data_IF_496593579911
#
_entry.id   IF_496593579911
#
_cell.length_a   1.000
_cell.length_b   1.000
_cell.length_c   1.000
_cell.angle_alpha   90.00
_cell.angle_beta   90.00
_cell.angle_gamma   90.00
#
_symmetry.space_group_name_H-M   'P 1'
#
loop_
_entity.id
_entity.type
_entity.pdbx_description
1 polymer ?
#
# COMPACT_ATOMS: atom_id res chain seq x y z
N UNK A 1 1.04 6.11 16.49
CA UNK A 1 0.68 4.55 17.25
C UNK A 1 1.16 3.62 16.62
N UNK A 2 1.81 2.81 16.86
CA UNK A 2 2.13 1.70 15.91
C UNK A 2 1.05 0.50 16.28
N UNK A 3 0.67 -0.09 14.45
CA UNK A 3 -0.14 -1.34 14.37
C UNK A 3 0.65 -2.28 14.74
N UNK A 4 0.09 -3.40 15.64
CA UNK A 4 0.47 -4.74 15.10
C UNK A 4 -0.06 -5.59 13.87
N UNK A 5 0.47 -6.36 13.06
CA UNK A 5 0.37 -6.79 12.31
C UNK A 5 0.09 -8.46 11.94
N UNK A 6 -0.70 -9.49 11.01
CA UNK A 6 -1.20 -10.72 11.62
C UNK A 6 0.06 -11.67 11.02
N UNK A 7 1.10 -11.30 10.29
CA UNK A 7 2.19 -12.35 9.79
C UNK A 7 3.33 -11.88 10.06
N UNK A 8 4.29 -12.91 9.97
CA UNK A 8 5.51 -12.92 9.89
C UNK A 8 6.23 -12.95 8.59
N UNK A 9 4.88 -13.31 7.41
CA UNK A 9 5.76 -13.31 5.78
C UNK A 9 6.38 -12.17 5.33
N UNK A 10 7.17 -12.51 4.35
CA UNK A 10 7.98 -11.08 3.80
C UNK A 10 6.66 -10.07 3.18
N UNK A 11 5.74 -10.81 2.49
CA UNK A 11 4.85 -10.14 2.11
C UNK A 11 3.31 -10.61 2.34
N UNK A 12 1.78 -9.55 2.57
CA UNK A 12 0.61 -10.59 3.19
C UNK A 12 0.02 -9.48 2.58
N UNK A 13 -1.49 -9.71 1.96
CA UNK A 13 -2.54 -8.95 1.37
C UNK A 13 -3.35 -8.40 2.96
N UNK A 14 -4.16 -7.30 2.43
CA UNK A 14 -5.49 -7.02 3.64
C UNK A 14 -5.69 -6.86 2.49
N UNK A 15 -7.98 -6.51 2.77
CA UNK A 15 -8.59 -5.93 2.21
C UNK A 15 -9.47 -5.27 3.19
N UNK A 16 -10.25 -4.10 3.11
CA UNK A 16 -10.48 -3.40 3.94
C UNK A 16 -11.53 -2.29 3.27
N UNK A 17 -13.00 -2.33 2.87
CA UNK A 17 -13.77 -1.35 2.64
C UNK A 17 -13.99 -0.04 3.53
N UNK A 18 -14.08 1.09 2.93
CA UNK A 18 -14.26 2.16 3.48
C UNK A 18 -15.60 2.99 3.02
N UNK A 19 -16.33 3.23 4.17
CA UNK A 19 -17.86 4.49 3.53
C UNK A 19 -16.98 5.80 3.17
N UNK A 20 -17.56 7.27 2.45
CA UNK A 20 -17.34 8.26 2.35
C UNK A 20 -17.08 9.09 3.34
N UNK A 21 -16.41 9.43 3.52
CA UNK A 21 -15.89 10.54 4.79
C UNK A 21 -15.53 10.25 5.92
N UNK A 22 -14.85 8.58 5.89
CA UNK A 22 -14.50 7.85 7.20
C UNK A 22 -13.01 8.16 6.68
N UNK A 23 -12.50 7.80 7.95
CA UNK A 23 -10.77 8.41 8.20
C UNK A 23 -10.01 7.46 8.94
N UNK A 24 -8.57 7.40 8.78
CA UNK A 24 -7.80 6.40 9.41
C UNK A 24 -6.55 7.59 10.21
N UNK A 25 -6.86 7.42 11.29
CA UNK A 25 -6.40 8.25 12.45
C UNK A 25 -4.84 8.29 11.86
N UNK A 26 -3.90 9.16 12.30
CA UNK A 26 -2.15 9.02 12.34
C UNK A 26 -1.86 7.45 12.81
N UNK A 27 -0.81 7.25 12.37
CA UNK A 27 -0.39 5.65 12.85
C UNK A 27 0.61 6.08 11.81
N UNK A 28 1.48 4.40 12.38
CA UNK A 28 2.57 3.78 11.43
C UNK A 28 2.77 2.45 12.05
N UNK A 29 3.46 1.80 10.89
CA UNK A 29 3.80 0.36 11.22
C UNK A 29 5.15 -0.06 10.95
N UNK A 30 5.58 -1.32 11.29
CA UNK A 30 6.78 -1.84 10.58
C UNK A 30 7.52 -2.17 9.22
N UNK A 31 6.19 -2.27 8.79
CA UNK A 31 6.20 -2.72 7.44
C UNK A 31 5.91 -1.71 6.03
N UNK A 32 6.84 -1.73 5.05
CA UNK A 32 6.15 -1.22 3.93
C UNK A 32 4.95 -1.43 3.71
N UNK A 33 3.67 -0.51 3.17
CA UNK A 33 2.28 -0.23 2.46
C UNK A 33 2.27 -0.05 0.71
N UNK A 34 1.61 -1.06 0.44
CA UNK A 34 0.82 -0.47 -1.01
C UNK A 34 -0.60 -0.59 -0.78
N UNK A 35 -0.77 1.01 -0.86
CA UNK A 35 -2.36 0.63 -0.93
C UNK A 35 -2.85 1.11 -2.19
N UNK A 36 -3.83 -0.21 -2.45
CA UNK A 36 -4.48 -0.11 -3.96
C UNK A 36 -6.17 0.45 -3.62
N UNK A 37 -6.37 1.03 -4.09
CA UNK A 37 -7.93 1.19 -4.34
C UNK A 37 -8.90 0.64 -5.84
N UNK A 38 -9.42 -0.30 -5.30
CA UNK A 38 -10.61 -0.68 -6.76
C UNK A 38 -11.44 0.24 -7.13
N UNK A 39 -11.83 0.93 -6.11
CA UNK A 39 -12.87 2.12 -6.45
C UNK A 39 -13.12 3.19 -5.45
N UNK A 40 -13.50 4.39 -5.63
CA UNK A 40 -13.26 5.93 -4.69
C UNK A 40 -11.86 6.18 -4.77
N UNK A 41 -11.39 7.36 -3.81
CA UNK A 41 -10.05 7.96 -3.58
C UNK A 41 -9.58 8.15 -2.25
N UNK A 42 -8.40 8.00 -2.05
CA UNK A 42 -7.60 7.61 -1.00
C UNK A 42 -6.88 8.90 -0.54
N UNK A 43 -7.11 9.47 0.14
CA UNK A 43 -6.00 10.70 0.74
C UNK A 43 -5.04 10.37 1.38
N UNK A 44 -3.90 10.20 1.47
CA UNK A 44 -2.52 10.34 2.40
C UNK A 44 -2.05 11.40 2.60
N UNK A 45 -2.22 11.15 3.81
CA UNK A 45 -0.98 12.68 5.14
C UNK A 45 -0.20 12.28 5.38
N UNK A 46 0.53 12.86 5.11
CA UNK A 46 1.96 12.74 5.96
C UNK A 46 2.85 14.01 6.34
N UNK A 47 3.70 13.96 7.11
CA UNK A 47 4.68 14.95 7.50
C UNK A 47 5.27 15.85 6.37
N UNK A 48 5.37 15.46 5.22
CA UNK A 48 6.06 15.49 4.03
C UNK A 48 5.16 16.40 3.17
N UNK A 49 3.48 15.97 2.91
CA UNK A 49 2.65 16.45 1.74
C UNK A 49 1.28 15.83 1.93
N UNK A 50 0.70 15.62 1.22
CA UNK A 50 -0.57 14.71 1.05
C UNK A 50 -0.32 14.34 -0.84
N UNK A 51 -0.58 12.87 -0.45
CA UNK A 51 -1.32 11.97 -1.59
C UNK A 51 -1.85 11.89 -2.25
N UNK A 52 -2.68 12.48 -3.57
CA UNK A 52 -4.40 11.93 -3.60
C UNK A 52 -4.42 10.68 -4.63
N UNK A 53 -5.13 9.46 -4.20
CA UNK A 53 -4.62 8.18 -4.82
C UNK A 53 -6.26 8.47 -5.85
N UNK A 54 -6.44 8.73 -7.14
CA UNK A 54 -7.39 7.87 -7.86
C UNK A 54 -7.51 6.28 -8.27
N UNK A 55 -8.86 6.17 -7.98
CA UNK A 55 -8.87 4.31 -8.49
C UNK A 55 -8.33 4.01 -9.17
N UNK A 56 -7.36 2.94 -9.07
CA UNK A 56 -6.33 2.05 -9.91
C UNK A 56 -4.88 2.59 -10.33
N UNK A 57 -4.71 3.41 -9.18
CA UNK A 57 -3.43 3.58 -8.78
C UNK A 57 -3.36 3.35 -7.57
N UNK A 58 -2.17 3.85 -7.19
CA UNK A 58 -1.73 2.74 -5.44
C UNK A 58 -0.98 4.43 -5.10
N UNK A 59 -0.67 4.27 -3.79
CA UNK A 59 0.99 5.17 -2.99
C UNK A 59 1.18 3.86 -2.28
N UNK A 60 2.72 4.58 -2.16
CA UNK A 60 3.68 3.47 -1.61
C UNK A 60 3.87 4.27 -0.62
N UNK A 61 4.22 3.89 0.70
CA UNK A 61 4.37 3.86 2.03
C UNK A 61 5.73 3.41 2.70
N UNK A 62 6.87 3.74 2.54
CA UNK A 62 8.41 3.21 3.13
C UNK A 62 7.43 2.38 4.66
N UNK A 63 8.43 1.86 5.18
CA UNK A 63 8.15 1.77 6.47
C UNK A 63 8.05 2.59 7.55
N UNK A 64 7.32 2.39 8.73
CA UNK A 64 8.06 3.33 10.04
C UNK A 64 7.46 5.16 9.33
N UNK A 65 6.91 5.17 8.52
CA UNK A 65 6.23 6.85 8.25
C UNK A 65 4.71 6.46 8.97
N UNK A 66 4.87 7.81 9.67
CA UNK A 66 3.44 7.88 9.91
C UNK A 66 2.49 8.77 8.69
N UNK A 67 1.45 8.13 8.65
CA UNK A 67 0.31 8.90 7.68
C UNK A 67 -1.13 8.35 8.14
N UNK A 68 -2.04 9.37 7.92
CA UNK A 68 -3.41 9.50 7.93
C UNK A 68 -4.23 9.08 6.45
N UNK A 69 -5.17 8.33 6.83
CA UNK A 69 -6.00 8.28 5.27
C UNK A 69 -7.49 8.98 5.21
N UNK A 70 -8.16 9.39 4.34
CA UNK A 70 -9.28 9.57 4.06
C UNK A 70 -9.76 9.22 2.92
N UNK A 71 -11.16 9.05 2.92
CA UNK A 71 -12.22 8.09 1.95
C UNK A 71 -12.89 8.69 1.13
N UNK A 72 -13.08 8.91 -0.04
CA UNK A 72 -13.97 10.05 -0.59
C UNK A 72 -14.60 9.34 -1.80
N UNK A 73 -16.25 8.98 -1.38
CA UNK A 73 -16.92 7.90 -2.15
C UNK A 73 -16.64 6.97 -1.62
N UNK A 74 -17.34 5.43 -2.00
CA UNK A 74 -17.40 4.06 -1.37
C UNK A 74 -15.59 3.49 -1.70
N UNK A 75 -14.98 3.39 -0.80
CA UNK A 75 -13.82 2.80 -0.92
C UNK A 75 -13.35 1.38 -0.96
N UNK A 76 -13.03 0.66 -1.82
CA UNK A 76 -12.29 -0.52 -1.84
C UNK A 76 -11.21 -0.88 -1.74
N UNK A 77 -10.25 -0.73 -0.88
CA UNK A 77 -9.31 -0.87 -0.51
C UNK A 77 -8.58 -1.96 -0.01
N UNK A 78 -7.46 -2.04 -0.91
CA UNK A 78 -6.72 -3.50 -1.25
C UNK A 78 -4.94 -3.21 -0.90
N UNK A 79 -4.56 -3.85 0.34
CA UNK A 79 -3.34 -3.33 -0.09
C UNK A 79 -2.34 -4.49 0.76
N UNK A 80 -1.26 -4.29 0.69
CA UNK A 80 -0.27 -5.19 0.42
C UNK A 80 1.09 -4.23 1.76
N UNK A 81 0.91 -5.48 2.47
CA UNK A 81 2.37 -5.16 3.63
C UNK A 81 3.70 -6.04 3.66
N UNK A 82 4.46 -5.14 3.28
CA UNK A 82 5.93 -5.94 2.81
C UNK A 82 7.00 -5.69 3.96
N UNK A 83 7.78 -6.49 4.39
CA UNK A 83 8.86 -6.62 5.55
C UNK A 83 9.46 -5.89 4.98
N UNK A 84 10.12 -4.87 5.70
CA UNK A 84 11.61 -3.93 5.39
C UNK A 84 12.79 -4.82 4.59
N UNK A 85 12.87 -5.71 5.61
CA UNK A 85 14.13 -6.65 4.97
C UNK A 85 13.89 -7.41 3.57
N UNK A 86 12.65 -7.29 3.41
CA UNK A 86 11.68 -8.87 2.04
C UNK A 86 12.96 -8.02 0.97
N UNK A 87 13.45 -6.90 0.72
CA UNK A 87 13.88 -6.52 -0.67
C UNK A 87 14.81 -5.46 0.23
N UNK A 88 16.44 -5.27 -0.58
CA UNK A 88 16.72 -4.18 -0.22
C UNK A 88 16.22 -2.67 -1.50
N UNK A 89 16.09 -3.20 -2.41
CA UNK A 89 16.04 -2.51 -4.11
C UNK A 89 14.47 -1.61 -4.33
N UNK A 90 13.58 -1.88 -2.54
CA UNK A 90 12.44 -1.27 -3.04
C UNK A 90 12.50 0.44 -2.74
N UNK A 91 11.30 1.29 -3.43
CA UNK A 91 11.40 2.60 -2.72
C UNK A 91 11.60 3.04 -1.67
N UNK A 92 12.22 4.01 -1.11
CA UNK A 92 12.50 4.72 0.09
C UNK A 92 11.87 6.43 0.34
N UNK A 93 11.23 6.60 -0.66
CA UNK A 93 9.96 7.79 -0.90
C UNK A 93 8.34 7.11 -0.52
N UNK A 94 7.93 8.26 -0.23
CA UNK A 94 6.04 7.96 -0.39
C UNK A 94 6.35 8.61 -1.82
N UNK A 95 5.18 7.86 -2.31
CA UNK A 95 4.91 8.33 -4.08
C UNK A 95 3.48 7.21 -4.30
N UNK A 96 3.02 8.21 -5.43
CA UNK A 96 2.15 7.63 -6.00
C UNK A 96 2.43 7.25 -7.37
N UNK A 97 2.13 6.13 -7.40
CA UNK A 97 2.58 4.78 -8.48
C UNK A 97 1.29 4.14 -9.49
N UNK A 98 1.72 3.71 -10.86
CA UNK A 98 0.95 2.90 -11.29
C UNK A 98 0.94 1.60 -10.99
N UNK A 99 -0.47 0.81 -10.95
CA UNK A 99 0.03 -0.25 -10.85
C UNK A 99 -0.61 -0.90 -12.19
N UNK A 100 0.32 -2.02 -12.71
CA UNK A 100 0.24 -2.43 -14.20
C UNK A 100 -0.82 -3.44 -13.98
N UNK A 101 -0.99 -3.69 -15.00
CA UNK A 101 -2.12 -5.24 -15.38
C UNK A 101 -2.00 -6.08 -14.65
N UNK A 102 -0.53 -6.58 -14.76
CA UNK A 102 0.08 -8.12 -13.74
C UNK A 102 0.09 -7.71 -12.00
N UNK A 103 0.50 -6.57 -11.66
CA UNK A 103 0.57 -6.24 -10.60
C UNK A 103 -0.88 -6.28 -10.24
N UNK A 104 -1.64 -5.64 -10.76
CA UNK A 104 -3.21 -5.76 -10.38
C UNK A 104 -3.81 -7.14 -10.18
N UNK A 105 -3.44 -7.75 -11.02
CA UNK A 105 -4.39 -9.28 -10.82
C UNK A 105 -3.54 -9.98 -10.17
N UNK A 106 -2.31 -9.52 -9.49
CA UNK A 106 -1.36 -10.28 -8.36
C UNK A 106 -2.05 -10.12 -6.98
N UNK A 107 -2.41 -8.74 -7.39
CA UNK A 107 -2.64 -7.95 -5.45
C UNK A 107 -4.41 -8.65 -5.80
N UNK A 108 -4.93 -9.07 -6.41
CA UNK A 108 -7.04 -9.45 -6.80
C UNK A 108 -6.30 -11.31 -6.32
N UNK A 109 -5.56 -12.03 -6.66
CA UNK A 109 -4.93 -13.48 -5.96
C UNK A 109 -4.54 -13.16 -5.06
N UNK A 110 -4.02 -12.57 -4.23
CA UNK A 110 -2.77 -12.30 -3.39
C UNK A 110 -4.00 -12.18 -1.81
N UNK A 111 -5.52 -11.31 -2.54
CA UNK A 111 -6.36 -11.14 -1.29
C UNK A 111 -6.93 -13.05 -0.58
N UNK A 112 -6.74 -13.50 -1.82
CA UNK A 112 -7.45 -15.26 -1.53
C UNK A 112 -6.42 -16.17 -0.80
N UNK A 113 -5.05 -15.41 -0.39
CA UNK A 113 -3.84 -16.09 0.52
C UNK A 113 -3.86 -15.62 1.81
N UNK A 114 -4.09 -16.54 2.58
CA UNK A 114 -3.93 -16.10 4.18
C UNK A 114 -2.63 -15.63 4.45
N UNK A 115 -2.64 -14.92 5.45
CA UNK A 115 -1.51 -13.77 5.75
C UNK A 115 -0.36 -14.86 6.17
N UNK A 116 -0.80 -15.61 7.39
CA UNK A 116 0.42 -16.98 7.24
C UNK A 116 0.72 -18.25 6.25
N UNK A 117 0.45 -17.73 4.95
CA UNK A 117 0.87 -18.86 3.64
C UNK A 117 1.84 -19.56 4.11
N UNK A 118 2.16 -21.08 3.96
CA UNK A 118 3.06 -21.96 3.92
C UNK A 118 3.88 -22.13 3.30
N UNK A 119 5.48 -21.49 3.62
CA UNK A 119 6.59 -21.55 3.07
C UNK A 119 6.55 -22.73 1.44
N UNK A 120 7.30 -22.36 0.20
CA UNK A 120 7.81 -23.48 -0.70
C UNK A 120 6.66 -24.07 -1.73
N UNK A 121 5.10 -23.19 -1.92
CA UNK A 121 4.33 -23.58 -2.44
C UNK A 121 3.99 -22.61 -3.57
N UNK A 122 2.89 -22.76 -4.40
CA UNK A 122 2.36 -21.54 -4.97
C UNK A 122 2.11 -20.04 -4.21
N UNK A 123 1.47 -20.00 -3.22
CA UNK A 123 0.85 -18.67 -2.73
C UNK A 123 2.35 -18.27 -2.49
N UNK A 124 3.80 -18.27 -2.14
CA UNK A 124 4.86 -17.79 -2.02
C UNK A 124 5.74 -17.23 -3.27
N UNK A 125 4.94 -18.33 -4.23
CA UNK A 125 5.99 -17.88 -5.46
C UNK A 125 4.58 -16.42 -5.92
N UNK A 126 3.71 -16.32 -5.36
CA UNK A 126 3.14 -15.13 -6.21
C UNK A 126 3.19 -14.10 -5.02
N UNK A 127 3.47 -13.91 -3.82
CA UNK A 127 4.23 -13.55 -3.05
C UNK A 127 5.61 -12.70 -3.81
N UNK A 128 6.20 -13.64 -3.57
CA UNK A 128 7.85 -13.01 -4.37
C UNK A 128 7.84 -12.15 -5.41
N UNK A 129 6.79 -13.09 -6.72
CA UNK A 129 6.65 -12.09 -8.18
C UNK A 129 6.06 -10.43 -7.95
N UNK A 130 4.93 -10.73 -6.78
CA UNK A 130 4.93 -9.48 -6.34
C UNK A 130 5.78 -8.54 -5.90
N UNK A 131 7.23 -9.04 -4.69
CA UNK A 131 8.14 -7.89 -4.91
C UNK A 131 8.77 -7.55 -6.11
N UNK A 132 9.27 -9.22 -7.17
CA UNK A 132 9.51 -8.43 -8.57
C UNK A 132 8.61 -7.27 -8.83
N UNK A 133 7.57 -7.33 -9.02
CA UNK A 133 6.54 -5.89 -9.61
C UNK A 133 7.03 -4.70 -8.96
N UNK A 134 7.13 -4.62 -7.55
CA UNK A 134 7.30 -3.55 -6.71
C UNK A 134 8.38 -2.82 -6.41
N UNK A 135 9.40 -3.22 -7.31
CA UNK A 135 10.67 -2.72 -7.22
C UNK A 135 10.92 -2.06 -8.76
N UNK A 136 10.13 -2.35 -9.43
CA UNK A 136 9.80 -1.41 -11.06
C UNK A 136 8.36 -0.90 -11.22
N UNK A 137 7.97 -0.11 -10.06
CA UNK A 137 7.12 0.69 -10.26
C UNK A 137 7.17 1.79 -11.09
N UNK A 138 5.76 2.05 -11.77
CA UNK A 138 6.12 3.19 -12.92
C UNK A 138 5.99 4.40 -11.51
N UNK A 139 6.46 5.60 -11.52
CA UNK A 139 6.29 6.82 -10.36
C UNK A 139 5.48 7.68 -11.13
N UNK A 140 4.14 7.96 -10.28
CA UNK A 140 3.77 9.41 -10.62
C UNK A 140 3.67 10.61 -10.44
N UNK A 141 3.35 11.61 -10.98
CA UNK A 141 3.39 13.05 -10.39
C UNK A 141 2.17 13.27 -10.00
N UNK A 142 1.50 12.87 -8.90
CA UNK A 142 0.16 13.57 -8.47
C UNK A 142 0.74 13.50 -6.40
N UNK A 143 2.18 13.96 -6.34
CA UNK A 143 2.58 14.41 -5.09
C UNK A 143 1.47 16.37 -4.88
N UNK A 144 0.95 16.21 -3.57
CA UNK A 144 0.59 17.62 -3.35
C UNK A 144 1.45 18.72 -1.99
N UNK A 145 2.52 18.83 -2.51
CA UNK A 145 3.06 19.39 -1.31
C UNK A 145 2.75 20.15 0.29
N UNK A 146 2.64 20.03 1.26
CA UNK A 146 2.44 20.85 2.46
C UNK A 146 2.58 21.90 2.15
N UNK A 147 1.49 22.68 2.12
CA UNK A 147 1.79 24.28 2.05
C UNK A 147 2.50 24.94 3.16
N UNK A 148 3.76 25.94 3.10
CA UNK A 148 4.54 26.02 3.37
C UNK A 148 3.77 27.37 4.12
N UNK A 149 3.38 28.09 5.20
CA UNK A 149 2.94 29.17 5.65
C UNK A 149 3.45 30.06 5.55
N UNK A 150 2.85 31.43 4.50
CA UNK A 150 3.26 32.85 4.67
C UNK A 150 3.74 33.45 5.74
#
# INVERSE_FOLDING_TARGET
>A
MLIDLPSTRPVFAYAQDYLHGERVELHRHSRAQLIHALSGVVTVGTAEGTWVVPPGRGVWLPAGIEHALRFAGQVRMRTLFIAPQARHDLPQDCRVVDVPPLLRQLIVAAMRIAPDYPPGGRDERVMELILDELRVLPILALHVPQPVDP
#
